data_IF_399553274188
#
_entry.id   IF_399553274188
#
_cell.length_a   1.000
_cell.length_b   1.000
_cell.length_c   1.000
_cell.angle_alpha   90.00
_cell.angle_beta   90.00
_cell.angle_gamma   90.00
#
_symmetry.space_group_name_H-M   'P 1'
#
loop_
_entity.id
_entity.type
_entity.pdbx_description
1 polymer ?
#
# COMPACT_ATOMS: atom_id res chain seq x y z
N UNK A 1 -17.19 -6.52 -18.12
CA UNK A 1 -16.76 -5.18 -18.57
C UNK A 1 -15.67 -4.59 -17.79
N UNK A 2 -14.56 -3.77 -18.48
CA UNK A 2 -14.07 -3.04 -17.47
C UNK A 2 -14.53 -1.48 -17.70
N UNK A 3 -14.43 -1.10 -16.82
CA UNK A 3 -15.13 0.56 -16.93
C UNK A 3 -13.68 0.83 -17.18
N UNK A 4 -13.49 1.73 -17.77
CA UNK A 4 -12.14 2.71 -18.37
C UNK A 4 -12.31 3.54 -17.68
N UNK A 5 -11.30 3.77 -16.51
CA UNK A 5 -11.12 4.95 -15.58
C UNK A 5 -10.75 6.20 -16.18
N UNK A 6 -11.56 7.28 -15.58
CA UNK A 6 -11.56 8.82 -16.55
C UNK A 6 -10.48 9.36 -16.52
N UNK A 7 -9.82 10.10 -17.75
CA UNK A 7 -8.22 10.66 -17.42
C UNK A 7 -8.43 11.46 -16.43
N UNK A 8 -9.47 12.08 -15.97
CA UNK A 8 -9.81 13.14 -14.48
C UNK A 8 -9.39 12.22 -13.37
N UNK A 9 -9.63 11.12 -13.26
CA UNK A 9 -9.57 10.11 -12.10
C UNK A 9 -8.31 9.51 -11.81
N UNK A 10 -7.16 9.64 -13.10
CA UNK A 10 -6.31 8.96 -13.58
C UNK A 10 -5.39 10.01 -12.32
N UNK A 11 -5.57 11.28 -13.14
CA UNK A 11 -5.08 12.60 -12.59
C UNK A 11 -5.01 12.59 -11.03
N UNK A 12 -6.43 12.56 -10.20
CA UNK A 12 -6.46 12.58 -9.22
C UNK A 12 -6.07 11.42 -8.11
N UNK A 13 -5.85 10.37 -8.20
CA UNK A 13 -5.45 8.95 -7.82
C UNK A 13 -3.58 9.31 -7.89
N UNK A 14 -3.12 9.61 -9.03
CA UNK A 14 -1.69 9.71 -9.32
C UNK A 14 -1.39 10.93 -8.15
N UNK A 15 -2.17 12.15 -7.83
CA UNK A 15 -1.91 13.35 -6.89
C UNK A 15 -1.66 12.94 -5.81
N UNK A 16 -3.15 11.70 -5.47
CA UNK A 16 -3.12 11.29 -4.13
C UNK A 16 -2.37 10.61 -3.81
N UNK A 17 -1.74 9.46 -4.53
CA UNK A 17 -0.61 8.36 -4.75
C UNK A 17 0.39 9.54 -4.04
N UNK A 18 0.92 10.83 -4.72
CA UNK A 18 2.16 11.34 -4.79
C UNK A 18 2.49 11.91 -3.22
N UNK A 19 0.76 12.28 -2.94
CA UNK A 19 0.83 13.04 -1.28
C UNK A 19 1.10 12.20 0.14
N UNK A 20 0.08 10.92 -0.57
CA UNK A 20 0.63 9.77 0.25
C UNK A 20 1.67 9.37 0.45
N UNK A 21 2.43 8.86 -0.40
CA UNK A 21 4.00 8.77 0.02
C UNK A 21 5.00 9.56 0.48
N UNK A 22 4.41 10.98 0.14
CA UNK A 22 4.78 12.18 0.35
C UNK A 22 5.54 12.63 2.05
N UNK A 23 4.13 12.02 3.14
CA UNK A 23 3.71 12.20 4.19
C UNK A 23 4.34 11.22 5.17
N UNK A 24 5.00 10.41 4.35
CA UNK A 24 5.69 9.00 4.78
C UNK A 24 6.63 9.29 5.21
N UNK A 25 7.00 8.89 6.73
CA UNK A 25 8.82 8.70 6.90
C UNK A 25 9.58 7.41 6.16
N UNK A 26 10.46 7.24 5.86
CA UNK A 26 11.29 6.12 5.19
C UNK A 26 10.84 4.53 5.69
N UNK A 27 10.89 4.38 7.14
CA UNK A 27 9.61 2.97 7.46
C UNK A 27 8.69 2.78 6.95
N UNK A 28 7.78 3.89 7.02
CA UNK A 28 6.37 3.81 6.68
C UNK A 28 6.47 3.82 5.08
N UNK A 29 7.34 4.35 4.12
CA UNK A 29 7.30 3.91 3.21
C UNK A 29 7.48 2.55 2.26
N UNK A 30 8.61 2.18 3.20
CA UNK A 30 8.94 0.64 3.00
C UNK A 30 7.75 -0.38 3.49
N UNK A 31 7.29 0.12 4.15
CA UNK A 31 6.18 -0.59 5.14
C UNK A 31 5.09 -0.83 4.24
N UNK A 32 4.38 0.62 3.63
CA UNK A 32 3.65 0.97 2.25
C UNK A 32 3.89 0.25 1.35
N UNK A 33 5.30 -0.10 0.48
CA UNK A 33 5.82 -0.73 -0.65
C UNK A 33 5.59 -2.09 -0.14
N UNK A 34 5.89 -2.66 0.81
CA UNK A 34 5.81 -4.13 1.08
C UNK A 34 4.94 -4.36 1.50
N UNK A 35 3.33 -3.81 1.67
CA UNK A 35 2.25 -4.04 1.62
C UNK A 35 1.24 -3.77 0.06
N UNK A 36 1.78 -3.18 -0.83
CA UNK A 36 1.59 -3.33 -1.85
C UNK A 36 1.94 -4.48 -2.44
N UNK A 37 3.40 -4.73 -2.22
CA UNK A 37 4.08 -6.24 -3.29
C UNK A 37 3.29 -7.61 -2.63
N UNK A 38 2.68 -7.58 -1.24
CA UNK A 38 2.14 -8.61 -0.61
C UNK A 38 0.71 -8.62 -1.20
N UNK A 39 0.21 -7.51 -0.78
CA UNK A 39 -1.59 -7.76 -1.81
C UNK A 39 -1.14 -8.27 -3.17
N UNK A 40 -0.41 -7.76 -3.96
CA UNK A 40 -0.06 -7.63 -5.75
C UNK A 40 0.25 -9.62 -6.38
N UNK A 41 0.80 -10.25 -4.72
CA UNK A 41 1.29 -11.58 -4.79
C UNK A 41 0.01 -12.61 -4.18
N UNK A 42 -0.93 -11.92 -3.68
CA UNK A 42 -2.20 -12.71 -2.70
C UNK A 42 -2.86 -13.47 -3.55
N UNK A 43 -2.42 -15.01 -3.63
CA UNK A 43 -3.06 -15.86 -4.29
C UNK A 43 -4.68 -15.54 -3.46
N UNK A 44 -5.68 -15.19 -4.83
CA UNK A 44 -6.80 -14.81 -4.00
C UNK A 44 -7.99 -13.72 -3.61
N UNK A 45 -6.57 -12.66 -3.49
CA UNK A 45 -6.88 -11.19 -4.11
C UNK A 45 -7.20 -10.35 -2.78
N UNK A 46 -7.13 -11.25 -2.28
CA UNK A 46 -7.40 -11.04 -0.32
C UNK A 46 -6.31 -11.56 0.61
N UNK A 47 -5.81 -10.64 1.23
CA UNK A 47 -4.76 -11.29 2.17
C UNK A 47 -5.37 -10.71 4.01
N UNK A 48 -4.82 -11.53 5.02
CA UNK A 48 -5.12 -11.07 6.74
C UNK A 48 -4.31 -10.12 6.99
N UNK A 49 -4.95 -8.97 7.45
CA UNK A 49 -3.81 -8.15 7.80
C UNK A 49 -2.77 -8.39 8.86
N UNK A 50 -3.06 -9.31 9.79
CA UNK A 50 -2.50 -9.84 10.72
C UNK A 50 -1.58 -11.01 10.32
N UNK A 51 -1.39 -11.47 9.29
CA UNK A 51 -1.03 -12.28 8.03
C UNK A 51 0.59 -11.02 7.15
N UNK A 52 -0.02 -9.90 6.76
CA UNK A 52 0.79 -8.97 6.23
C UNK A 52 1.47 -8.83 7.26
N UNK A 53 1.44 -8.02 8.73
CA UNK A 53 2.13 -7.31 9.88
C UNK A 53 2.76 -8.39 9.98
N UNK A 54 3.04 -9.76 10.09
CA UNK A 54 3.66 -10.71 10.37
C UNK A 54 5.20 -11.04 9.61
N UNK A 55 4.38 -10.98 8.24
CA UNK A 55 5.11 -10.76 7.20
C UNK A 55 6.31 -10.03 7.20
N UNK A 56 5.61 -8.94 6.63
CA UNK A 56 6.62 -7.72 7.25
C UNK A 56 7.92 -7.60 8.36
N UNK A 57 7.17 -7.95 9.78
CA UNK A 57 7.81 -8.27 10.84
C UNK A 57 8.79 -9.09 10.42
N UNK A 58 8.78 -9.85 10.12
CA UNK A 58 9.51 -11.19 9.97
C UNK A 58 10.79 -11.30 8.82
N UNK A 59 10.50 -10.23 7.51
CA UNK A 59 11.02 -9.51 6.84
C UNK A 59 12.60 -8.72 7.28
N UNK A 60 12.69 -7.82 8.38
CA UNK A 60 13.24 -7.08 8.69
C UNK A 60 14.28 -7.99 9.90
N UNK A 61 15.41 -7.87 9.75
CA UNK A 61 16.30 -8.21 10.77
C UNK A 61 15.97 -7.93 12.01
N UNK A 62 16.81 -9.07 12.52
CA UNK A 62 16.26 -9.37 14.35
C UNK A 62 16.75 -7.82 15.33
N UNK A 63 17.82 -7.34 14.61
CA UNK A 63 18.36 -5.86 15.00
C UNK A 63 17.35 -4.23 15.29
N UNK A 64 16.53 -5.12 14.21
CA UNK A 64 15.57 -3.74 13.78
C UNK A 64 14.81 -3.02 14.88
N UNK A 65 15.11 -2.08 15.23
CA UNK A 65 13.92 -1.14 15.84
C UNK A 65 12.32 -0.86 15.77
N UNK A 66 12.11 -1.26 14.50
CA UNK A 66 10.85 -1.12 13.92
C UNK A 66 10.29 -2.89 14.13
N UNK A 67 11.46 -4.29 14.13
CA UNK A 67 10.45 -4.85 14.18
C UNK A 67 9.06 -5.78 14.77
N UNK A 68 9.45 -5.07 16.27
CA UNK A 68 8.10 -5.16 17.02
C UNK A 68 6.93 -4.20 16.60
N UNK A 69 7.45 -2.95 16.10
CA UNK A 69 6.07 -1.74 15.56
C UNK A 69 5.48 -2.57 14.46
N UNK A 70 6.41 -2.84 13.53
CA UNK A 70 5.87 -3.73 12.57
C UNK A 70 4.74 -3.74 12.26
N UNK A 71 3.63 -4.58 13.08
CA UNK A 71 2.53 -4.86 13.39
C UNK A 71 1.52 -3.54 13.37
N UNK A 72 1.95 -2.58 14.45
CA UNK A 72 1.30 -1.30 14.72
C UNK A 72 1.18 -0.26 13.70
N UNK A 73 2.41 -0.67 12.57
CA UNK A 73 2.92 0.34 11.17
C UNK A 73 1.87 0.08 9.96
N UNK A 74 1.55 -1.30 10.13
CA UNK A 74 1.13 -2.36 9.49
C UNK A 74 -0.66 -1.73 9.39
N UNK A 75 -0.78 -2.12 10.56
CA UNK A 75 -1.94 -2.15 10.88
C UNK A 75 -2.68 -0.44 10.89
N UNK A 76 -1.79 0.27 11.46
CA UNK A 76 -2.30 2.08 11.05
C UNK A 76 -2.44 2.12 9.36
N UNK A 77 -1.68 1.22 8.65
CA UNK A 77 -2.00 2.21 7.47
C UNK A 77 -2.99 1.59 6.55
N UNK A 78 -3.36 0.23 7.06
CA UNK A 78 -4.24 -0.62 6.02
C UNK A 78 -5.54 -0.05 7.07
N UNK A 79 -5.68 0.53 8.17
CA UNK A 79 -7.12 0.81 8.63
C UNK A 79 -7.28 2.51 8.38
N UNK A 80 -5.98 2.87 7.90
CA UNK A 80 -6.22 4.37 7.43
C UNK A 80 -7.37 4.34 6.07
N UNK A 81 -7.81 3.26 5.95
CA UNK A 81 -8.78 3.16 5.03
C UNK A 81 -10.06 4.23 4.32
N UNK A 82 -9.98 5.06 5.50
CA UNK A 82 -10.73 6.29 5.01
C UNK A 82 -9.82 7.30 3.97
N UNK A 83 -8.72 7.10 4.10
CA UNK A 83 -7.97 7.86 2.89
C UNK A 83 -7.16 6.92 1.92
N UNK A 84 -6.50 6.20 2.12
CA UNK A 84 -5.96 5.17 1.11
C UNK A 84 -6.23 4.21 0.14
N UNK A 85 -8.23 4.57 -0.02
CA UNK A 85 -8.80 3.32 -0.69
C UNK A 85 -8.66 2.99 -1.92
N UNK A 86 -8.10 4.28 -2.56
CA UNK A 86 -7.33 4.58 -4.24
C UNK A 86 -6.43 3.19 -3.69
N UNK A 87 -5.41 2.54 -3.06
CA UNK A 87 -4.28 2.13 -3.10
C UNK A 87 -4.78 0.76 -2.56
N UNK A 88 -5.60 0.58 -2.15
CA UNK A 88 -6.23 -0.72 -1.27
C UNK A 88 -7.26 -1.02 -0.36
N UNK A 89 -8.16 -1.47 -0.45
CA UNK A 89 -9.81 -1.91 -0.03
C UNK A 89 -9.02 -2.87 1.55
N UNK A 90 -9.99 -2.54 2.34
CA UNK A 90 -9.98 -3.50 3.69
C UNK A 90 -11.62 -3.47 3.71
N UNK A 91 -11.18 -4.99 4.21
CA UNK A 91 -13.02 -5.51 4.00
C UNK A 91 -12.88 -6.35 5.94
N UNK A 92 -14.01 -6.43 6.54
CA UNK A 92 -13.99 -7.37 7.66
C UNK A 92 -14.95 -8.66 7.29
N UNK A 93 -14.00 -9.50 7.50
CA UNK A 93 -15.11 -11.18 7.14
C UNK A 93 -14.99 -11.81 7.92
N UNK A 94 -15.92 -12.09 8.23
CA UNK A 94 -16.85 -13.17 9.44
C UNK A 94 -16.30 -14.23 8.98
N UNK A 95 -15.38 -14.64 9.73
CA UNK A 95 -14.85 -16.34 9.60
C UNK A 95 -15.71 -17.09 10.74
N UNK A 96 -16.52 -16.79 11.56
CA UNK A 96 -17.33 -17.76 12.46
C UNK A 96 -17.87 -16.72 13.38
N UNK A 97 -18.67 -17.39 13.76
CA UNK A 97 -20.57 -16.33 14.58
C UNK A 97 -19.84 -15.45 15.64
N UNK A 98 -18.65 -15.65 15.74
CA UNK A 98 -17.79 -14.29 16.93
C UNK A 98 -16.20 -13.87 16.41
N UNK A 99 -15.91 -14.29 15.09
CA UNK A 99 -14.29 -13.74 14.60
C UNK A 99 -14.91 -13.30 13.63
N UNK A 100 -14.12 -12.02 13.80
CA UNK A 100 -14.04 -11.34 12.70
C UNK A 100 -12.40 -10.86 11.76
N UNK A 101 -12.42 -11.06 10.45
CA UNK A 101 -11.15 -10.76 10.49
C UNK A 101 -11.06 -9.50 9.35
N UNK A 102 -10.18 -8.87 9.18
CA UNK A 102 -10.01 -7.96 8.26
C UNK A 102 -8.92 -8.12 7.50
N UNK A 103 -9.17 -8.20 5.87
CA UNK A 103 -8.57 -8.40 5.33
C UNK A 103 -8.48 -7.13 3.93
N UNK A 104 -7.56 -7.24 3.68
CA UNK A 104 -6.91 -5.92 2.35
C UNK A 104 -6.78 -6.50 1.49
N UNK A 105 -7.20 -6.12 0.39
CA UNK A 105 -6.80 -6.07 -1.37
C UNK A 105 -6.58 -5.29 -1.93
N UNK A 106 -5.38 -5.74 -2.95
CA UNK A 106 -4.89 -4.52 -3.84
C UNK A 106 -5.96 -4.09 -4.73
N UNK A 107 -6.22 -2.29 -4.91
CA UNK A 107 -6.67 -1.78 -6.13
C UNK A 107 -5.98 -2.20 -7.43
N UNK A 108 -7.22 -2.18 -8.66
CA UNK A 108 -6.40 -1.53 -9.60
C UNK A 108 -5.45 -0.43 -9.40
N UNK A 109 -5.64 0.48 -9.54
CA UNK A 109 -5.00 1.47 -9.28
C UNK A 109 -3.47 1.36 -8.49
N UNK A 110 -4.19 0.39 -7.14
CA UNK A 110 -2.41 0.07 -6.24
C UNK A 110 -1.67 -0.58 -6.64
N UNK A 111 -2.40 -1.32 -7.78
CA UNK A 111 -1.23 -2.24 -8.33
C UNK A 111 -0.40 -1.33 -9.93
N UNK A 112 -1.09 -0.12 -10.65
CA UNK A 112 -0.51 0.68 -11.11
C UNK A 112 0.31 1.40 -10.22
N UNK A 113 0.44 1.84 -9.46
CA UNK A 113 0.68 2.38 -8.52
C UNK A 113 2.04 1.82 -8.18
N UNK A 114 2.07 0.89 -7.82
CA UNK A 114 3.33 -0.38 -7.55
C UNK A 114 4.01 -0.27 -8.63
N UNK A 115 3.99 -0.68 -9.71
CA UNK A 115 4.73 -0.78 -11.19
C UNK A 115 5.39 0.47 -11.55
N UNK A 116 4.60 1.39 -11.19
CA UNK A 116 5.68 2.83 -10.94
C UNK A 116 6.82 2.80 -10.19
N UNK A 117 6.21 2.32 -9.17
CA UNK A 117 7.33 2.57 -8.30
C UNK A 117 8.80 1.87 -8.27
N UNK A 118 8.31 0.18 -8.84
CA UNK A 118 9.29 -0.53 -9.00
C UNK A 118 10.21 -0.28 -10.29
N UNK A 119 10.02 0.38 -11.81
CA UNK A 119 10.10 1.40 -12.35
C UNK A 119 11.24 2.33 -11.58
N UNK A 120 10.87 2.66 -10.13
CA UNK A 120 11.50 4.27 -10.22
C UNK A 120 12.70 3.42 -9.69
N UNK A 121 12.32 1.99 -8.46
CA UNK A 121 13.02 1.45 -7.71
C UNK A 121 14.69 0.85 -8.61
N UNK A 122 13.84 -0.11 -9.75
CA UNK A 122 14.83 -0.34 -10.58
C UNK A 122 15.83 0.07 -11.40
N UNK A 123 15.46 2.10 -11.83
CA UNK A 123 16.31 2.65 -12.51
C UNK A 123 17.20 3.56 -11.76
N UNK A 124 17.35 2.83 -10.09
CA UNK A 124 18.56 3.22 -9.54
C UNK A 124 18.18 4.82 -8.98
N UNK A 125 16.91 5.98 -9.51
CA UNK A 125 16.85 6.98 -8.98
C UNK A 125 15.98 7.22 -7.73
N UNK A 126 16.55 7.56 -6.60
CA UNK A 126 16.43 7.68 -5.15
C UNK A 126 14.66 8.17 -5.31
N UNK A 127 13.72 7.15 -4.97
CA UNK A 127 11.82 7.59 -5.08
C UNK A 127 12.08 8.94 -3.93
N UNK A 128 12.07 10.37 -4.81
CA UNK A 128 11.82 11.65 -4.06
C UNK A 128 10.37 12.04 -5.00
N UNK A 129 9.31 11.60 -4.16
CA UNK A 129 7.96 11.91 -4.73
C UNK A 129 7.87 13.15 -4.80
N UNK A 130 7.54 13.61 -6.56
CA UNK A 130 8.08 15.01 -7.34
C UNK A 130 7.16 15.61 -6.39
N UNK A 131 8.07 17.06 -6.48
CA UNK A 131 6.50 18.58 -5.95
C UNK A 131 5.50 18.49 -7.00
N UNK A 132 4.43 18.82 -6.49
CA UNK A 132 3.15 18.08 -7.40
C UNK A 132 2.69 19.55 -8.13
N UNK A 133 3.84 20.30 -8.73
CA UNK A 133 3.93 21.82 -9.43
C UNK A 133 4.48 21.85 -10.46
N UNK A 134 5.25 20.92 -11.39
CA UNK A 134 5.73 20.47 -12.46
C UNK A 134 5.39 19.53 -13.49
N UNK A 135 4.25 19.48 -13.62
CA UNK A 135 3.66 18.73 -15.40
C UNK A 135 3.76 20.05 -16.23
N UNK A 136 4.77 20.43 -17.00
CA UNK A 136 4.52 20.57 -18.24
C UNK A 136 3.88 20.44 -19.20
N UNK A 137 2.97 20.32 -20.25
CA UNK A 137 2.04 19.35 -20.71
C UNK A 137 3.21 19.97 -22.36
#
# INVERSE_FOLDING_TARGET
MSEAIEPSDHRAQRRHFSLFFRALNPARKNAAIYILRDLNIAVGGTREIGEIARNYSNSLADDNPDKDLAIGHIARLLDSSGKNRSLWNVEAVDIEERNREKRAALTPFGREALLEIEKIIDSGVPFRPRKPDKFVF
#
